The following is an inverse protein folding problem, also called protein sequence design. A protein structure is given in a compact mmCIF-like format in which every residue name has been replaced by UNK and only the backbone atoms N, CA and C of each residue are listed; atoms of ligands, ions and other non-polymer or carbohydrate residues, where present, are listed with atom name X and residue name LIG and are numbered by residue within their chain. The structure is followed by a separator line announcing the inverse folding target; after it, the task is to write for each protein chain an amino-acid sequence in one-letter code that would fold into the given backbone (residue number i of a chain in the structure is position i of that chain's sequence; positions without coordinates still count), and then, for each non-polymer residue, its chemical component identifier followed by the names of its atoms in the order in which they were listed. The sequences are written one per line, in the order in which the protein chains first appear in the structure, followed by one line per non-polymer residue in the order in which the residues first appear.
data_IF_798245550297
#
_entry.id   IF_798245550297
#
_cell.length_a   1.000
_cell.length_b   1.000
_cell.length_c   1.000
_cell.angle_alpha   90.00
_cell.angle_beta   90.00
_cell.angle_gamma   90.00
#
_symmetry.space_group_name_H-M   'P 1'
#
loop_
_entity.id
_entity.type
_entity.pdbx_description
1 polymer ?
#
# COMPACT_ATOMS: atom_id res chain seq x y z
N UNK A 1 23.25 0.55 -12.78
CA UNK A 1 21.83 1.28 -12.64
C UNK A 1 21.28 0.32 -11.14
N UNK A 2 20.29 1.56 -10.11
CA UNK A 2 20.10 1.02 -8.95
C UNK A 2 18.81 0.91 -8.45
N UNK A 3 18.58 -0.35 -8.82
CA UNK A 3 16.84 -0.77 -8.63
C UNK A 3 16.44 -0.61 -6.84
N UNK A 4 15.16 -0.55 -6.80
CA UNK A 4 14.63 -0.29 -5.20
C UNK A 4 15.28 -1.33 -4.33
N UNK A 5 15.47 -1.48 -3.44
CA UNK A 5 15.80 -2.16 -2.07
C UNK A 5 14.27 -2.51 -1.49
N UNK A 6 14.19 -3.53 -1.42
CA UNK A 6 13.16 -3.97 -0.29
C UNK A 6 13.95 -4.59 1.14
N UNK A 7 13.26 -4.73 1.88
CA UNK A 7 13.93 -5.55 3.01
C UNK A 7 14.03 -6.84 2.66
N UNK A 8 15.07 -7.70 3.53
CA UNK A 8 15.11 -8.52 3.05
C UNK A 8 14.25 -9.84 3.56
N UNK A 9 14.17 -9.43 4.53
CA UNK A 9 12.66 -10.23 5.08
C UNK A 9 11.55 -10.01 4.35
N UNK A 10 11.28 -9.43 3.37
CA UNK A 10 10.46 -9.31 2.31
C UNK A 10 10.40 -10.02 1.05
N UNK A 11 9.91 -11.11 1.47
CA UNK A 11 9.30 -12.18 0.48
C UNK A 11 7.74 -11.72 -0.36
N UNK A 12 7.57 -12.65 -1.50
CA UNK A 12 6.59 -13.06 -2.11
C UNK A 12 5.15 -11.24 -1.71
N UNK A 13 4.15 -11.37 -1.02
CA UNK A 13 3.34 -10.62 -0.87
C UNK A 13 3.92 -9.01 -0.65
N UNK A 14 4.88 -9.47 0.96
CA UNK A 14 5.42 -8.04 1.15
C UNK A 14 6.39 -7.08 0.16
N UNK A 15 6.94 -7.97 -0.86
CA UNK A 15 7.82 -7.70 -1.57
C UNK A 15 6.90 -6.57 -2.37
N UNK A 16 5.93 -7.41 -2.82
CA UNK A 16 4.93 -6.22 -4.37
C UNK A 16 4.63 -4.99 -3.49
N UNK A 17 3.93 -5.30 -2.27
CA UNK A 17 3.66 -4.46 -1.77
C UNK A 17 4.02 -3.23 -1.43
N UNK A 18 5.40 -3.73 -1.03
CA UNK A 18 6.44 -2.37 -0.79
C UNK A 18 6.86 -1.73 -2.01
N UNK A 19 7.19 -2.45 -3.38
CA UNK A 19 7.76 -1.81 -4.52
C UNK A 19 6.05 -1.01 -4.93
N UNK A 20 5.08 -1.37 -4.83
CA UNK A 20 3.83 -0.67 -5.51
C UNK A 20 3.42 0.49 -4.54
N UNK A 21 3.76 0.69 -3.04
CA UNK A 21 3.75 1.80 -2.15
C UNK A 21 4.74 2.57 -2.97
N UNK A 22 6.16 2.19 -3.28
CA UNK A 22 7.16 3.28 -3.89
C UNK A 22 6.66 3.70 -5.13
N UNK A 23 6.32 2.62 -5.75
CA UNK A 23 5.68 3.45 -7.19
C UNK A 23 4.38 4.65 -7.20
N UNK A 24 4.03 4.51 -6.34
CA UNK A 24 2.87 5.02 -5.84
C UNK A 24 3.04 6.85 -5.10
N UNK A 25 4.53 6.54 -4.92
CA UNK A 25 5.04 7.54 -3.91
C UNK A 25 5.63 8.18 -5.09
N UNK A 26 6.30 8.13 -6.07
CA UNK A 26 7.10 8.34 -6.69
C UNK A 26 6.18 9.15 -7.87
N UNK A 27 5.20 8.44 -8.57
CA UNK A 27 4.15 8.91 -9.25
C UNK A 27 3.44 9.66 -9.52
N UNK A 28 3.26 9.64 -7.45
CA UNK A 28 2.30 10.88 -7.07
C UNK A 28 0.83 10.46 -7.06
N UNK A 29 0.46 9.65 -7.61
CA UNK A 29 -1.13 8.66 -7.45
C UNK A 29 -1.28 8.58 -6.07
N UNK A 30 -2.75 8.18 -5.85
CA UNK A 30 -3.37 7.94 -4.76
C UNK A 30 -3.17 6.12 -4.80
N UNK A 31 -3.59 6.03 -5.81
CA UNK A 31 -4.57 4.56 -5.94
C UNK A 31 -3.42 3.87 -6.40
N UNK A 32 -3.57 2.28 -7.32
CA UNK A 32 -3.03 1.99 -8.57
C UNK A 32 -3.76 2.00 -9.41
N UNK A 33 -5.20 1.96 -9.22
CA UNK A 33 -5.99 2.47 -10.88
C UNK A 33 -5.59 3.65 -11.44
N UNK A 34 -5.55 4.73 -10.19
CA UNK A 34 -5.01 5.76 -11.41
C UNK A 34 -3.85 5.64 -12.09
N UNK A 35 -2.94 5.28 -11.22
CA UNK A 35 -1.63 5.04 -11.85
C UNK A 35 -1.41 4.25 -13.21
N UNK A 36 -2.39 3.06 -13.54
CA UNK A 36 -2.91 2.94 -14.56
C UNK A 36 -3.24 3.46 -15.43
N UNK A 37 -4.40 4.06 -15.16
CA UNK A 37 -5.21 5.37 -16.14
C UNK A 37 -4.23 6.28 -16.65
N UNK A 38 -3.37 6.93 -15.60
CA UNK A 38 -2.30 7.33 -16.18
C UNK A 38 -1.27 7.08 -17.06
N UNK A 39 -0.91 5.87 -16.97
CA UNK A 39 0.13 5.23 -17.85
C UNK A 39 -0.80 5.07 -19.00
N UNK A 40 -1.97 4.44 -19.11
CA UNK A 40 -2.73 4.65 -20.73
C UNK A 40 -3.11 5.56 -20.94
N UNK A 41 -3.24 6.80 -20.59
CA UNK A 41 -3.69 8.30 -20.93
C UNK A 41 -1.82 8.93 -21.16
N UNK A 42 -0.89 7.97 -21.20
CA UNK A 42 0.53 8.79 -21.86
C UNK A 42 0.75 9.83 -21.07
N UNK A 43 0.26 9.97 -19.38
CA UNK A 43 0.62 11.42 -18.87
C UNK A 43 2.02 11.12 -18.50
N UNK A 44 2.64 11.93 -19.41
CA UNK A 44 4.13 12.16 -18.89
C UNK A 44 5.17 11.84 -17.73
N UNK A 45 4.29 12.96 -16.68
CA UNK A 45 4.79 12.60 -15.46
C UNK A 45 4.75 11.39 -14.47
N UNK A 46 4.03 10.58 -15.23
CA UNK A 46 3.90 8.95 -14.44
C UNK A 46 4.55 8.39 -15.24
N UNK A 47 5.00 8.43 -16.64
CA UNK A 47 5.49 7.89 -17.24
C UNK A 47 7.31 7.79 -16.87
N UNK A 48 7.61 9.13 -16.67
CA UNK A 48 9.12 9.27 -16.72
C UNK A 48 9.13 8.94 -15.21
N UNK A 49 7.99 9.20 -13.93
CA UNK A 49 8.25 8.33 -12.64
C UNK A 49 8.89 6.84 -12.51
N UNK A 50 7.71 6.80 -13.54
CA UNK A 50 8.03 5.01 -13.45
C UNK A 50 9.47 4.52 -14.12
N UNK A 51 9.31 5.14 -15.57
CA UNK A 51 11.19 4.90 -15.89
C UNK A 51 12.10 5.11 -14.90
N UNK A 52 12.16 6.15 -14.33
CA UNK A 52 13.20 6.83 -13.69
C UNK A 52 13.24 5.72 -12.03
N UNK A 53 12.38 4.45 -11.78
CA UNK A 53 12.26 3.73 -11.01
C UNK A 53 13.17 2.66 -11.15
N UNK A 54 13.72 2.61 -12.51
CA UNK A 54 14.68 1.25 -13.13
C UNK A 54 14.02 -0.02 -12.32
N UNK A 55 13.00 -0.70 -12.54
CA UNK A 55 12.21 -1.69 -12.06
C UNK A 55 12.64 -3.14 -12.62
N UNK A 56 13.35 -4.06 -12.24
CA UNK A 56 13.66 -5.57 -12.86
C UNK A 56 12.57 -6.46 -13.43
N UNK A 57 12.81 -6.97 -14.32
CA UNK A 57 11.65 -8.20 -15.15
C UNK A 57 11.20 -8.67 -13.76
N UNK A 58 12.25 -9.37 -12.98
CA UNK A 58 11.78 -9.71 -11.62
C UNK A 58 10.83 -9.40 -10.35
N UNK A 59 11.40 -8.12 -10.49
CA UNK A 59 10.38 -6.91 -9.65
C UNK A 59 8.96 -6.60 -10.00
N UNK A 60 9.09 -6.73 -12.15
CA UNK A 60 7.51 -6.52 -12.59
C UNK A 60 6.75 -8.09 -12.87
N UNK A 61 7.37 -8.76 -12.64
CA UNK A 61 6.28 -9.90 -12.46
C UNK A 61 5.84 -10.03 -10.98
N UNK A 62 6.96 -9.91 -10.05
CA UNK A 62 6.33 -9.48 -8.54
C UNK A 62 5.33 -8.77 -8.47
N UNK A 63 4.83 -7.59 -9.23
CA UNK A 63 4.38 -6.48 -9.04
C UNK A 63 2.87 -6.79 -9.72
N UNK A 64 3.48 -7.90 -10.65
CA UNK A 64 2.23 -8.48 -11.65
C UNK A 64 0.98 -9.84 -10.93
N UNK A 65 2.12 -10.34 -10.33
CA UNK A 65 1.43 -11.32 -9.88
C UNK A 65 0.43 -10.75 -8.47
N UNK A 66 0.62 -10.13 -8.03
CA UNK A 66 0.36 -9.47 -6.74
C UNK A 66 -1.07 -8.01 -6.87
N UNK A 67 -1.30 -7.77 -7.90
CA UNK A 67 -1.99 -6.60 -8.42
C UNK A 67 -3.02 -6.83 -7.45
N UNK A 68 -3.81 -7.61 -7.73
CA UNK A 68 -5.29 -7.42 -6.78
C UNK A 68 -5.38 -7.06 -5.80
N UNK A 69 -3.81 -7.42 -4.80
CA UNK A 69 -3.79 -6.61 -3.42
C UNK A 69 -3.22 -5.21 -3.56
N UNK A 70 -2.76 -4.44 -4.41
CA UNK A 70 -1.87 -3.89 -5.01
C UNK A 70 -3.21 -2.51 -5.21
N UNK A 71 -4.49 -2.47 -5.82
CA UNK A 71 -5.51 -2.06 -5.97
C UNK A 71 -6.11 -1.48 -4.86
N UNK A 72 -6.01 -2.28 -3.47
CA UNK A 72 -6.53 -2.01 -2.24
C UNK A 72 -5.83 -1.26 -1.77
N UNK A 73 -4.07 -0.60 -2.20
CA UNK A 73 -2.98 0.27 -1.32
C UNK A 73 -3.98 1.59 -1.70
N UNK A 74 -4.21 2.52 -0.81
CA UNK A 74 -4.32 3.81 -1.24
C UNK A 74 -2.81 4.73 0.07
N UNK A 75 -2.52 5.94 -0.80
CA UNK A 75 -1.72 6.34 -0.11
C UNK A 75 -2.65 8.02 0.35
N UNK A 76 -3.41 7.91 0.54
CA UNK A 76 -4.51 9.32 1.33
C UNK A 76 -5.75 8.71 0.81
N UNK A 77 -6.52 8.94 1.89
CA UNK A 77 -5.94 8.52 3.25
C UNK A 77 -4.86 6.95 3.30
N UNK A 78 -4.14 7.22 4.14
CA UNK A 78 -3.08 5.97 3.97
C UNK A 78 -3.77 4.75 4.62
N UNK A 79 -4.16 4.01 3.66
CA UNK A 79 -4.41 2.44 3.60
C UNK A 79 -3.53 1.62 3.04
N UNK A 80 -2.99 0.92 4.08
CA UNK A 80 -1.80 -0.24 3.68
C UNK A 80 -2.08 -2.00 4.73
N UNK A 81 -1.55 -2.56 3.54
CA UNK A 81 -2.03 -4.02 3.86
C UNK A 81 -0.21 -4.31 4.84
N UNK A 82 -1.01 -4.74 6.61
CA UNK A 82 -0.72 -5.41 7.02
C UNK A 82 -0.79 -6.85 7.15
N UNK A 83 0.50 -7.91 7.13
CA UNK A 83 0.83 -8.87 6.17
C UNK A 83 0.93 -10.07 7.66
N UNK A 84 0.62 -10.73 8.07
CA UNK A 84 0.98 -11.76 8.98
C UNK A 84 1.77 -12.49 8.47
N UNK A 85 3.39 -12.81 9.08
CA UNK A 85 4.36 -14.16 8.72
C UNK A 85 4.29 -15.70 9.02
N UNK A 86 3.12 -15.45 9.54
CA UNK A 86 2.62 -16.88 9.91
C UNK A 86 1.80 -17.46 8.45
N UNK A 87 1.13 -16.88 8.50
CA UNK A 87 0.07 -17.41 8.03
C UNK A 87 -0.27 -17.07 6.48
N UNK A 88 0.65 -15.81 6.49
CA UNK A 88 0.66 -15.01 5.34
C UNK A 88 -0.52 -14.18 4.66
N UNK A 89 -1.49 -14.18 5.75
CA UNK A 89 -2.62 -13.21 5.30
C UNK A 89 -2.52 -11.91 5.63
N UNK A 90 -3.19 -11.36 4.84
CA UNK A 90 -3.41 -9.61 5.40
C UNK A 90 -4.46 -8.89 5.48
N UNK A 91 -4.39 -7.82 6.24
CA UNK A 91 -5.78 -7.03 6.23
C UNK A 91 -5.38 -5.30 6.44
N UNK A 92 -6.02 -4.67 5.91
CA UNK A 92 -5.89 -3.57 5.51
C UNK A 92 -6.11 -2.61 6.74
N UNK A 93 -5.41 -1.93 7.14
CA UNK A 93 -5.26 -0.93 7.94
C UNK A 93 -4.95 0.46 7.54
N UNK A 94 -5.92 1.65 8.46
CA UNK A 94 -5.16 3.13 8.53
C UNK A 94 -3.84 3.11 9.39
N UNK A 95 -4.22 2.74 10.11
CA UNK A 95 -3.83 3.07 11.28
C UNK A 95 -1.85 2.26 11.61
N UNK A 96 -2.36 2.30 12.92
CA UNK A 96 -1.15 1.08 13.24
C UNK A 96 -1.63 -0.68 13.29
N UNK A 97 -0.56 -1.69 13.21
CA UNK A 97 -0.39 -2.69 12.87
C UNK A 97 -0.87 -3.21 14.32
N UNK A 98 -2.16 -4.19 14.06
CA UNK A 98 -2.72 -5.32 15.32
C UNK A 98 -1.37 -5.88 15.83
N UNK A 99 -1.46 -5.99 17.15
CA UNK A 99 -0.37 -6.83 18.21
C UNK A 99 -0.22 -8.43 17.69
N UNK A 100 -1.52 -8.88 17.63
CA UNK A 100 -1.73 -10.12 16.83
C UNK A 100 -2.24 -10.56 15.51
N UNK A 101 -2.29 -11.69 15.22
CA UNK A 101 -3.06 -11.63 13.74
C UNK A 101 -4.50 -12.03 14.08
N UNK A 102 -5.31 -11.20 13.71
CA UNK A 102 -6.80 -11.10 13.42
C UNK A 102 -7.41 -11.94 12.63
N UNK A 103 -6.57 -12.71 11.59
CA UNK A 103 -7.46 -13.37 10.07
C UNK A 103 -7.56 -14.66 10.72
N UNK A 104 -6.68 -15.69 11.26
CA UNK A 104 -6.48 -16.78 11.82
C UNK A 104 -7.01 -17.08 13.09
N UNK A 105 -7.77 -17.64 13.22
CA UNK A 105 -7.70 -18.39 14.95
C UNK A 105 -6.80 -19.24 15.47
N UNK A 106 -6.11 -18.54 16.54
CA UNK A 106 -4.69 -19.13 17.08
C UNK A 106 -3.61 -18.47 16.14
N UNK A 107 -3.65 -17.99 15.38
CA UNK A 107 -2.27 -17.42 14.91
C UNK A 107 -1.29 -16.89 16.08
N UNK A 108 -0.06 -17.28 16.21
CA UNK A 108 0.75 -16.64 17.03
C UNK A 108 1.75 -15.50 16.22
N UNK A 109 1.05 -15.51 15.01
CA UNK A 109 2.03 -14.25 14.03
C UNK A 109 2.15 -12.76 14.27
N UNK A 110 2.82 -12.33 14.94
CA UNK A 110 2.78 -10.87 14.72
C UNK A 110 2.92 -9.66 13.39
N UNK A 111 1.26 -9.08 13.07
CA UNK A 111 1.44 -8.97 11.63
C UNK A 111 2.18 -7.66 11.56
N UNK A 112 3.00 -7.33 10.70
CA UNK A 112 3.84 -5.63 10.09
C UNK A 112 3.55 -5.27 9.19
N UNK A 113 3.54 -3.70 9.41
CA UNK A 113 3.26 -3.13 8.10
C UNK A 113 4.30 -3.10 7.74
N UNK A 114 3.55 -3.09 5.80
CA UNK A 114 4.88 -3.24 4.98
C UNK A 114 5.21 -1.55 5.06
N UNK A 115 6.72 -1.31 5.31
CA UNK A 115 7.12 0.47 4.60
C UNK A 115 7.13 0.01 2.89
N UNK A 116 6.96 1.37 2.39
CA UNK A 116 7.57 1.19 1.04
C UNK A 116 9.11 0.95 0.92
N UNK A 117 9.71 0.57 -0.05
CA UNK A 117 11.30 0.39 -0.84
C UNK A 117 11.50 1.80 -0.79
N UNK A 118 12.75 1.67 -0.61
CA UNK A 118 13.70 2.75 -0.34
C UNK A 118 14.45 2.80 -1.94
N UNK A 119 14.13 3.76 -2.30
CA UNK A 119 15.18 3.81 -3.50
C UNK A 119 16.51 3.94 -3.30
N UNK A 120 17.72 3.00 -3.96
CA UNK A 120 18.85 3.13 -3.50
C UNK A 120 19.17 4.53 -4.16
N UNK A 121 19.32 5.90 -2.97
CA UNK A 121 19.66 7.54 -3.80
C UNK A 121 21.38 7.25 -3.62
N UNK A 122 21.88 7.41 -4.26
CA UNK A 122 22.92 6.99 -4.83
C UNK A 122 23.85 8.23 -4.20
N UNK A 123 23.54 9.22 -3.23
CA UNK A 123 23.75 10.17 -2.69
C UNK A 123 23.78 9.64 -1.14
N UNK A 124 23.54 8.91 -0.77
CA UNK A 124 23.06 8.52 0.86
C UNK A 124 23.66 6.78 1.36
N UNK A 125 24.58 6.25 0.24
CA UNK A 125 24.81 5.10 1.19
C UNK A 125 26.50 5.42 1.41
N UNK A 126 27.21 6.50 1.88
CA UNK A 126 28.15 7.32 2.06
C UNK A 126 28.19 7.68 3.76
N UNK A 127 26.79 8.01 4.12
CA UNK A 127 26.60 8.34 5.81
C UNK A 127 25.97 8.23 6.16
N UNK A 128 26.07 6.86 7.13
CA UNK A 128 25.45 6.06 8.18
C UNK A 128 26.81 5.40 8.70
N UNK A 129 27.71 5.89 9.56
CA UNK A 129 28.44 5.28 10.52
C UNK A 129 27.76 4.39 11.26
N UNK A 130 28.01 2.65 11.15
CA UNK A 130 27.93 2.09 12.37
C UNK A 130 27.72 2.67 13.83
N UNK A 131 26.48 2.64 14.13
CA UNK A 131 26.11 2.44 15.54
C UNK A 131 26.12 1.06 16.04
N UNK A 132 27.33 1.00 16.49
CA UNK A 132 27.87 -0.35 17.05
C UNK A 132 27.27 0.00 18.38
N UNK A 133 26.82 -1.52 18.50
CA UNK A 133 26.46 -1.81 20.33
C UNK A 133 27.78 -1.82 20.92
N UNK A 134 27.83 -0.51 21.62
CA UNK A 134 28.70 -0.86 22.77
C UNK A 134 27.68 -0.28 23.71
N UNK A 135 26.92 -1.35 24.32
CA UNK A 135 26.63 -1.66 25.87
C UNK A 135 27.45 -1.22 26.76
N UNK A 136 27.84 -0.02 27.54
CA UNK A 136 28.83 -0.14 28.69
C UNK A 136 27.61 -0.78 29.94
N UNK A 137 27.97 -2.28 30.35
CA UNK A 137 27.53 -2.56 31.86
C UNK A 137 27.78 -1.77 32.45
N UNK A 138 27.17 -1.23 33.26
CA UNK A 138 27.22 -0.48 34.84
C UNK A 138 27.32 -2.07 35.94
N UNK A 139 28.46 -2.39 36.36
CA UNK A 139 28.61 -2.65 37.28
C UNK A 139 27.99 -1.95 38.59
N UNK A 140 27.56 -2.76 39.78
CA UNK A 140 27.31 -2.33 41.31
C UNK A 140 28.07 -1.62 41.66
N UNK A 141 28.19 0.20 42.86
CA UNK A 141 27.30 0.12 43.89
C UNK A 141 27.59 1.34 44.05
N UNK A 142 27.35 2.29 45.23
CA UNK A 142 26.28 2.17 45.91
C UNK A 142 25.21 4.00 46.17
N UNK A 143 24.19 3.72 46.69
CA UNK A 143 23.48 4.92 47.53
C UNK A 143 24.32 6.34 48.03
N UNK A 144 23.97 7.36 47.34
CA UNK A 144 23.02 8.15 48.52
C UNK A 144 22.45 9.57 47.46
N UNK A 145 21.43 10.11 47.89
CA UNK A 145 20.98 11.78 48.19
C UNK A 145 20.45 12.19 47.28
N UNK A 146 19.66 12.56 47.50
CA UNK A 146 18.23 13.98 47.24
C UNK A 146 17.52 13.79 46.22
N UNK A 147 15.91 13.83 46.91
CA UNK A 147 14.91 14.09 45.96
C UNK A 147 15.07 15.91 45.63
N UNK A 148 15.46 15.88 44.19
CA UNK A 148 15.43 17.50 43.26
C UNK A 148 14.05 17.26 42.73
N UNK A 149 12.98 18.03 43.57
CA UNK A 149 12.02 19.00 43.39
C UNK A 149 12.05 19.46 42.31
N UNK A 150 11.49 18.85 40.94
CA UNK A 150 11.50 19.93 39.72
C UNK A 150 10.13 20.22 39.64
N UNK A 151 9.98 22.04 40.15
CA UNK A 151 8.89 22.64 40.20
C UNK A 151 7.74 21.83 38.80
N UNK A 152 6.24 22.42 39.28
CA UNK A 152 5.47 22.65 38.28
C UNK A 152 5.55 23.51 37.44
N UNK A 153 5.86 23.68 36.29
CA UNK A 153 6.26 24.93 35.34
C UNK A 153 4.55 24.93 34.83
N UNK A 154 3.55 25.96 35.48
CA UNK A 154 2.29 26.51 35.01
C UNK A 154 2.15 27.57 33.95
N UNK A 155 1.81 26.29 32.77
CA UNK A 155 2.03 27.40 31.73
C UNK A 155 0.09 27.13 31.42
N UNK A 156 -0.68 28.06 30.97
CA UNK A 156 -0.52 29.47 30.72
C UNK A 156 -2.18 29.49 30.16
N UNK A 157 -3.05 30.54 30.46
CA UNK A 157 -4.29 31.07 30.29
C UNK A 157 -4.72 30.35 29.48
N UNK A 158 -5.97 29.82 29.30
CA UNK A 158 -7.31 29.45 28.49
C UNK A 158 -7.81 30.73 28.71
N UNK A 159 -7.79 31.41 27.10
CA UNK A 159 -8.31 32.18 26.26
C UNK A 159 -9.53 31.19 26.06
N UNK A 160 -10.40 31.30 26.24
CA UNK A 160 -11.70 30.96 25.78
C UNK A 160 -12.16 31.70 24.56
N UNK A 161 -12.09 31.01 23.22
CA UNK A 161 -12.70 31.47 22.18
C UNK A 161 -14.76 31.81 22.42
N UNK A 162 -14.83 33.25 22.31
CA UNK A 162 -16.40 33.41 22.36
C UNK A 162 -17.07 33.00 20.97
N UNK A 163 -17.59 31.31 20.97
CA UNK A 163 -18.13 31.03 20.32
C UNK A 163 -19.33 31.87 20.23
N UNK A 164 -19.66 32.74 19.38
CA UNK A 164 -20.94 33.46 18.81
C UNK A 164 -22.11 32.64 18.70
N UNK A 165 -23.07 32.60 19.54
CA UNK A 165 -24.58 31.45 19.53
C UNK A 165 -24.87 31.96 17.73
N UNK A 166 -24.59 31.01 16.77
CA UNK A 166 -25.48 31.20 15.44
C UNK A 166 -26.57 30.80 15.98
N UNK A 167 -27.66 31.80 15.61
CA UNK A 167 -28.77 31.15 15.40
C UNK A 167 -28.99 30.15 14.73
N UNK A 168 -30.02 28.87 15.43
CA UNK A 168 -29.86 27.21 14.95
C UNK A 168 -31.64 28.10 14.01
N UNK A 169 -31.43 28.30 12.91
CA UNK A 169 -32.43 28.17 12.26
C UNK A 169 -31.88 27.42 10.69
N UNK A 170 -31.98 25.98 11.25
CA UNK A 170 -31.63 24.89 10.59
C UNK A 170 -32.94 24.75 10.31
N UNK A 171 -33.53 24.50 8.81
CA UNK A 171 -34.87 24.31 8.43
C UNK A 171 -35.22 22.51 8.78
N UNK A 172 -36.15 22.43 9.33
CA UNK A 172 -36.01 21.00 9.61
C UNK A 172 -36.49 20.17 8.04
N UNK A 173 -35.47 19.75 7.81
CA UNK A 173 -35.59 18.59 6.72
C UNK A 173 -37.26 18.51 6.07
N UNK A 174 -37.74 18.92 5.28
CA UNK A 174 -39.14 17.88 4.70
C UNK A 174 -39.02 16.64 4.98
N UNK A 175 -40.36 15.63 5.83
CA UNK A 175 -40.08 14.70 5.19
C UNK A 175 -39.88 13.85 3.85
N UNK A 176 -38.56 13.58 3.58
CA UNK A 176 -38.34 12.52 2.29
C UNK A 176 -39.30 11.82 1.92
N UNK A 177 -39.83 12.45 1.10
CA UNK A 177 -41.35 10.86 0.98
C UNK A 177 -40.38 10.12 0.32
N UNK A 178 -40.28 8.81 1.10
CA UNK A 178 -40.14 7.50 1.41
C UNK A 178 -40.18 7.21 -0.24
N UNK A 179 -39.36 6.99 -1.19
CA UNK A 179 -39.34 7.09 -2.49
C UNK A 179 -39.47 5.77 -2.22
N UNK A 180 -40.49 4.83 -2.72
CA UNK A 180 -40.96 3.22 -3.15
C UNK A 180 -39.48 3.03 -3.74
N UNK A 181 -38.43 2.00 -3.28
CA UNK A 181 -37.48 1.69 -4.14
C UNK A 181 -37.99 1.28 -5.84
N UNK A 182 -37.84 1.77 -7.06
CA UNK A 182 -38.26 1.40 -8.38
C UNK A 182 -38.19 -0.23 -8.44
N UNK A 183 -39.53 -1.30 -8.37
CA UNK A 183 -39.33 -2.50 -8.54
C UNK A 183 -38.23 -2.89 -9.47
N UNK A 184 -37.50 -3.86 -8.83
CA UNK A 184 -36.32 -4.33 -9.43
C UNK A 184 -36.28 -4.85 -10.82
N UNK A 185 -35.93 -5.25 -11.62
CA UNK A 185 -36.04 -5.73 -12.83
C UNK A 185 -36.66 -7.23 -12.16
N UNK A 186 -37.60 -7.89 -12.44
CA UNK A 186 -38.18 -9.10 -12.32
C UNK A 186 -36.77 -10.71 -12.42
N UNK A 187 -36.42 -11.28 -11.91
CA UNK A 187 -35.27 -11.90 -12.39
C UNK A 187 -35.71 -12.91 -13.38
N UNK A 188 -34.92 -12.27 -14.00
CA UNK A 188 -35.13 -12.75 -15.64
C UNK A 188 -34.58 -14.15 -15.87
N UNK A 189 -35.19 -15.23 -16.34
CA UNK A 189 -35.26 -16.72 -16.21
C UNK A 189 -33.68 -16.90 -16.78
N UNK A 190 -32.98 -18.13 -16.50
CA UNK A 190 -31.90 -18.04 -16.66
C UNK A 190 -32.16 -18.69 -18.33
N UNK A 191 -31.02 -18.07 -18.90
CA UNK A 191 -31.13 -18.69 -20.95
C UNK A 191 -30.74 -20.33 -20.85
N UNK A 192 -31.66 -20.77 -21.21
CA UNK A 192 -31.55 -22.58 -21.61
C UNK A 192 -30.16 -22.81 -22.10
N UNK A 193 -29.73 -23.92 -21.64
CA UNK A 193 -27.71 -23.75 -21.80
C UNK A 193 -27.54 -24.00 -23.59
N UNK A 194 -26.53 -22.80 -23.99
CA UNK A 194 -26.67 -23.22 -25.34
C UNK A 194 -25.86 -24.78 -25.59
N UNK A 195 -26.48 -25.15 -26.56
CA UNK A 195 -25.76 -26.14 -27.04
C UNK A 195 -24.32 -26.03 -27.47
N UNK A 196 -23.68 -26.66 -27.02
CA UNK A 196 -21.98 -26.65 -27.49
C UNK A 196 -21.67 -26.41 -28.92
N UNK A 197 -20.66 -25.20 -29.65
CA UNK A 197 -20.34 -25.45 -30.71
C UNK A 197 -19.43 -26.52 -30.64
N UNK A 198 -19.41 -27.34 -31.68
CA UNK A 198 -18.71 -28.39 -32.22
C UNK A 198 -17.63 -27.82 -33.11
N UNK A 199 -16.33 -28.44 -32.62
CA UNK A 199 -15.29 -28.58 -33.67
C UNK A 199 -14.64 -27.10 -33.97
N UNK A 200 -13.62 -26.91 -33.23
CA UNK A 200 -12.23 -25.90 -33.50
C UNK A 200 -11.97 -26.46 -34.91
N UNK A 201 -11.75 -25.95 -35.85
CA UNK A 201 -10.53 -26.42 -37.06
C UNK A 201 -9.49 -26.33 -36.57
N UNK A 202 -8.45 -27.35 -37.02
CA UNK A 202 -6.89 -27.36 -36.73
C UNK A 202 -6.20 -26.16 -37.51
N UNK A 203 -5.51 -24.54 -36.46
CA UNK A 203 -5.02 -23.48 -36.70
C UNK A 203 -3.79 -24.21 -37.52
N UNK A 204 -3.36 -24.39 -38.73
CA UNK A 204 -2.06 -24.91 -39.32
C UNK A 204 -0.81 -24.14 -38.88
N UNK A 205 0.12 -24.80 -38.33
CA UNK A 205 1.23 -23.41 -38.01
C UNK A 205 1.87 -23.15 -38.96
N UNK A 206 1.70 -22.26 -39.73
CA UNK A 206 2.61 -21.71 -40.89
C UNK A 206 3.99 -21.32 -40.06
N UNK A 207 5.01 -22.24 -39.96
CA UNK A 207 6.40 -21.72 -39.62
C UNK A 207 6.88 -20.67 -41.04
N UNK A 208 7.32 -19.34 -40.42
CA UNK A 208 7.35 -18.33 -41.20
C UNK A 208 8.83 -18.37 -40.67
N UNK A 209 9.92 -19.09 -41.58
CA UNK A 209 11.23 -19.00 -41.41
C UNK A 209 11.70 -17.74 -41.90
N UNK A 210 11.80 -16.62 -41.07
CA UNK A 210 12.15 -15.35 -41.20
C UNK A 210 14.09 -14.95 -41.27
N UNK A 211 14.51 -15.48 -42.14
CA UNK A 211 15.97 -15.42 -42.56
C UNK A 211 16.58 -13.86 -43.07
N UNK A 212 17.04 -13.33 -42.47
CA UNK A 212 17.82 -12.52 -42.87
C UNK A 212 18.66 -11.35 -41.99
N UNK A 213 20.02 -11.88 -41.64
CA UNK A 213 21.09 -11.06 -40.89
C UNK A 213 21.28 -9.96 -41.62
N UNK A 214 20.96 -8.38 -41.34
CA UNK A 214 21.51 -7.93 -42.24
C UNK A 214 22.73 -6.61 -41.81
N UNK A 215 23.77 -7.61 -40.66
CA UNK A 215 25.49 -7.43 -40.31
C UNK A 215 26.11 -8.16 -40.75
N UNK A 216 25.85 -8.60 -41.75
CA UNK A 216 27.18 -9.12 -43.16
C UNK A 216 27.83 -7.86 -44.20
#
# INVERSE_FOLDING_TARGET
MAGLKTKPEYEGLAEAVSLGIAVLKKSKQNTWAELVDGMNSGNLLVVKAFKALDLTDAQLETVNAWQSVLNLVKINPAVIPVICPVCEYYVLTADTAPSRCMVTAGCEGKPFKVAAATGITAAKAAAAPAAAETQPEPEEAPAKAAPAKRAAKKTGAASDPMIEHMPDDFPEPDPVAEAQPPAGPSPEEPPAPAKSPDAAPALDLVVVADDEDPFA
#
